data_IF_305708386574
#
_entry.id   IF_305708386574
#
_cell.length_a   1.000
_cell.length_b   1.000
_cell.length_c   1.000
_cell.angle_alpha   90.00
_cell.angle_beta   90.00
_cell.angle_gamma   90.00
#
_symmetry.space_group_name_H-M   'P 1'
#
loop_
_entity.id
_entity.type
_entity.pdbx_description
1 polymer ?
#
# COMPACT_ATOMS: atom_id res chain seq x y z
N UNK A 1 2.31 27.79 -11.23
CA UNK A 1 1.61 27.32 -11.77
C UNK A 1 2.34 26.87 -13.56
N UNK A 2 2.62 25.23 -13.59
CA UNK A 2 3.21 24.86 -14.65
C UNK A 2 1.64 24.93 -15.64
N UNK A 3 1.76 25.56 -16.61
CA UNK A 3 0.58 25.52 -17.29
C UNK A 3 0.97 25.27 -18.71
N UNK A 4 2.33 24.64 -18.96
CA UNK A 4 2.42 23.94 -20.14
C UNK A 4 3.30 23.53 -20.63
N UNK A 5 4.17 21.75 -19.83
CA UNK A 5 4.89 21.19 -19.52
C UNK A 5 4.76 19.98 -20.71
N UNK A 6 4.96 20.04 -21.81
CA UNK A 6 5.00 18.88 -22.80
C UNK A 6 6.17 17.67 -22.93
N UNK A 7 7.04 18.06 -22.16
CA UNK A 7 8.01 17.37 -21.82
C UNK A 7 7.87 15.83 -20.93
N UNK A 8 8.13 14.70 -22.06
CA UNK A 8 7.97 13.10 -21.71
C UNK A 8 8.60 12.97 -19.65
N UNK A 9 9.25 14.10 -20.01
CA UNK A 9 9.88 13.97 -18.38
C UNK A 9 8.94 14.20 -17.28
N UNK A 10 8.19 15.31 -17.55
CA UNK A 10 6.99 15.76 -16.80
C UNK A 10 6.08 14.55 -16.30
N UNK A 11 5.73 14.13 -15.14
CA UNK A 11 5.20 13.22 -14.49
C UNK A 11 3.66 13.44 -14.93
N UNK A 12 3.72 15.03 -14.42
CA UNK A 12 1.97 15.40 -14.71
C UNK A 12 1.41 15.35 -16.17
N UNK A 13 2.27 15.72 -17.42
CA UNK A 13 2.07 15.43 -18.38
C UNK A 13 1.83 14.20 -18.96
N UNK A 14 2.97 13.29 -18.25
CA UNK A 14 2.32 11.55 -18.70
C UNK A 14 1.05 11.27 -18.23
N UNK A 15 0.58 11.45 -16.66
CA UNK A 15 -0.35 11.15 -15.53
C UNK A 15 -1.62 11.75 -16.86
N UNK A 16 -1.60 12.87 -17.29
CA UNK A 16 -2.37 13.06 -18.14
C UNK A 16 -2.93 13.18 -19.20
N UNK A 17 -2.05 12.62 -20.27
CA UNK A 17 -1.89 11.73 -21.39
C UNK A 17 -2.24 10.71 -20.76
N UNK A 18 -1.95 9.59 -19.74
CA UNK A 18 -2.76 8.57 -19.53
C UNK A 18 -4.36 8.63 -19.45
N UNK A 19 -4.75 9.46 -18.48
CA UNK A 19 -6.01 9.48 -18.37
C UNK A 19 -6.84 10.17 -19.35
N UNK A 20 -6.79 10.65 -20.83
CA UNK A 20 -6.83 10.75 -22.07
C UNK A 20 -7.07 10.08 -23.00
N UNK A 21 -6.14 8.95 -22.66
CA UNK A 21 -6.17 7.22 -23.27
C UNK A 21 -6.65 7.24 -22.85
N UNK A 22 -7.26 7.04 -21.75
CA UNK A 22 -8.25 6.11 -20.81
C UNK A 22 -9.39 6.41 -21.33
N UNK A 23 -9.71 7.76 -21.50
CA UNK A 23 -11.16 8.43 -21.81
C UNK A 23 -11.94 8.37 -20.25
N UNK A 24 -10.91 8.88 -19.52
CA UNK A 24 -11.50 8.75 -18.05
C UNK A 24 -11.99 10.30 -17.76
N UNK A 25 -13.45 10.32 -17.07
CA UNK A 25 -13.40 11.63 -16.82
C UNK A 25 -12.79 11.97 -15.32
N UNK A 26 -13.09 13.51 -15.20
CA UNK A 26 -12.21 14.30 -13.71
C UNK A 26 -12.63 13.21 -12.48
N UNK A 27 -14.14 12.84 -12.28
CA UNK A 27 -14.41 12.12 -11.23
C UNK A 27 -13.79 10.65 -11.18
N UNK A 28 -13.60 10.09 -12.15
CA UNK A 28 -12.82 8.79 -12.01
C UNK A 28 -11.14 9.31 -11.72
N UNK A 29 -10.81 10.25 -12.16
CA UNK A 29 -9.44 10.52 -11.95
C UNK A 29 -9.17 10.84 -10.68
N UNK A 30 -10.14 11.88 -9.87
CA UNK A 30 -10.02 12.42 -8.69
C UNK A 30 -9.95 10.78 -7.55
N UNK A 31 -11.32 9.58 -7.65
CA UNK A 31 -11.44 8.58 -7.46
C UNK A 31 -10.10 7.54 -6.92
N UNK A 32 -9.99 7.69 -8.39
CA UNK A 32 -8.37 6.56 -8.65
C UNK A 32 -7.12 7.31 -7.62
N UNK A 33 -6.95 9.16 -7.46
CA UNK A 33 -6.05 9.13 -6.80
C UNK A 33 -6.29 9.35 -5.24
N UNK A 34 -7.57 9.30 -4.72
CA UNK A 34 -8.07 9.16 -3.74
C UNK A 34 -7.48 7.60 -2.68
N UNK A 35 -7.61 7.18 -3.85
CA UNK A 35 -7.80 5.33 -3.39
C UNK A 35 -6.10 5.18 -3.67
N UNK A 36 -5.31 5.65 -4.26
CA UNK A 36 -3.96 5.45 -4.57
C UNK A 36 -3.46 6.12 -2.94
N UNK A 37 -4.24 7.24 -2.77
CA UNK A 37 -3.47 8.18 -1.31
C UNK A 37 -3.64 7.09 -0.13
N UNK A 38 -5.30 6.41 -0.02
CA UNK A 38 -5.10 5.37 0.96
C UNK A 38 -3.83 4.60 0.85
N UNK A 39 -3.89 4.19 -0.22
CA UNK A 39 -2.75 3.15 -0.38
C UNK A 39 -1.58 3.60 0.28
N UNK A 40 -1.29 4.67 -0.18
CA UNK A 40 0.27 5.11 0.42
C UNK A 40 0.24 5.42 1.85
N UNK A 41 -0.65 5.86 2.47
CA UNK A 41 -1.20 5.87 3.81
C UNK A 41 -1.01 4.66 4.57
N UNK A 42 -1.22 3.92 4.15
CA UNK A 42 -1.25 2.13 4.66
C UNK A 42 0.14 2.01 4.64
N UNK A 43 1.04 1.77 3.52
CA UNK A 43 2.29 1.42 3.20
C UNK A 43 2.93 2.54 4.46
N UNK A 44 2.74 3.87 4.42
CA UNK A 44 3.13 4.13 5.18
C UNK A 44 3.67 4.36 6.71
N UNK A 45 2.24 3.49 6.97
CA UNK A 45 2.13 3.34 8.37
C UNK A 45 2.81 1.77 8.72
N UNK A 46 2.95 0.73 7.67
CA UNK A 46 3.42 -0.01 8.13
C UNK A 46 4.92 -0.24 7.79
N UNK A 47 5.61 0.96 7.09
CA UNK A 47 6.66 0.98 7.16
C UNK A 47 7.07 1.60 8.58
N UNK A 48 6.76 2.45 8.72
CA UNK A 48 7.30 3.11 10.46
C UNK A 48 6.61 2.41 11.67
N UNK A 49 5.65 1.11 11.75
CA UNK A 49 6.24 -0.13 12.40
C UNK A 49 7.16 -1.11 11.85
N UNK A 50 7.07 -1.11 10.71
CA UNK A 50 8.54 -2.16 10.96
C UNK A 50 9.72 -1.61 11.21
N UNK A 51 9.91 -0.35 11.09
CA UNK A 51 10.91 0.04 11.67
C UNK A 51 10.83 0.21 12.94
N UNK A 52 9.85 1.01 14.24
CA UNK A 52 9.61 0.22 15.03
C UNK A 52 10.55 -1.19 15.53
N UNK A 53 9.78 -2.49 15.26
CA UNK A 53 9.91 -3.17 15.51
C UNK A 53 11.38 -3.58 15.39
N UNK A 54 11.88 -3.46 14.21
CA UNK A 54 13.52 -3.58 14.35
C UNK A 54 13.95 -3.04 15.29
N UNK A 55 13.86 -1.45 15.77
CA UNK A 55 14.78 -0.85 16.49
C UNK A 55 14.73 -1.89 17.71
N UNK A 56 13.21 -2.37 18.43
CA UNK A 56 12.96 -3.04 19.48
C UNK A 56 13.49 -4.34 19.52
N UNK A 57 13.69 -5.57 18.19
CA UNK A 57 14.77 -6.82 18.07
C UNK A 57 16.08 -5.86 18.39
N UNK A 58 16.86 -4.75 17.66
CA UNK A 58 18.06 -4.86 17.82
C UNK A 58 18.45 -4.42 19.35
N UNK A 59 17.13 -3.70 19.95
CA UNK A 59 17.58 -3.25 21.72
C UNK A 59 17.76 -4.55 22.20
N UNK A 60 16.96 -5.30 22.00
CA UNK A 60 16.81 -6.48 22.74
C UNK A 60 18.42 -7.58 22.53
N UNK A 61 18.50 -7.46 21.33
CA UNK A 61 19.80 -8.49 20.54
C UNK A 61 21.07 -7.86 21.57
N UNK A 62 21.06 -6.43 21.36
CA UNK A 62 22.21 -5.39 22.07
C UNK A 62 22.34 -6.08 23.50
N UNK A 63 20.97 -5.97 24.12
CA UNK A 63 20.99 -6.38 25.77
C UNK A 63 20.85 -8.04 26.10
N UNK A 64 21.22 -8.72 24.86
CA UNK A 64 21.65 -10.50 25.31
C UNK A 64 22.90 -10.08 24.90
N UNK A 65 23.39 -9.60 24.01
CA UNK A 65 25.34 -9.60 23.68
C UNK A 65 25.88 -8.98 24.98
N UNK A 66 25.24 -8.02 26.15
CA UNK A 66 25.71 -7.31 26.80
C UNK A 66 25.19 -7.61 28.37
N UNK A 67 24.94 -9.29 28.54
CA UNK A 67 24.25 -9.74 29.37
C UNK A 67 22.97 -9.39 30.21
N UNK A 68 22.40 -8.90 29.30
CA UNK A 68 21.18 -8.31 30.85
C UNK A 68 20.35 -9.25 30.95
N UNK A 69 20.30 -8.84 32.30
CA UNK A 69 19.27 -9.79 33.36
C UNK A 69 18.33 -10.19 32.78
N UNK A 70 17.08 -8.90 32.27
CA UNK A 70 16.08 -9.54 31.40
C UNK A 70 15.74 -9.78 29.79
N UNK A 71 16.29 -10.47 29.74
CA UNK A 71 16.34 -10.80 27.94
C UNK A 71 15.32 -11.33 27.53
N UNK A 72 14.94 -12.57 28.36
CA UNK A 72 14.01 -13.29 28.33
C UNK A 72 12.76 -12.94 28.02
N UNK A 73 11.86 -12.29 29.05
CA UNK A 73 10.79 -11.39 29.31
C UNK A 73 10.86 -10.03 28.08
N UNK A 74 11.90 -9.39 27.73
CA UNK A 74 11.80 -8.48 26.58
C UNK A 74 11.51 -9.25 25.19
N UNK A 75 11.77 -10.18 25.07
CA UNK A 75 11.62 -11.09 24.29
C UNK A 75 10.23 -11.83 24.20
N UNK A 76 9.59 -11.91 25.23
CA UNK A 76 8.19 -12.38 24.78
C UNK A 76 7.12 -11.67 25.05
N UNK A 77 7.70 -10.08 25.80
CA UNK A 77 6.66 -8.54 25.46
C UNK A 77 6.81 -8.42 24.23
N UNK A 78 7.83 -8.40 23.44
CA UNK A 78 8.12 -8.28 22.21
C UNK A 78 7.32 -8.84 20.59
N UNK A 79 7.41 -10.29 21.06
CA UNK A 79 6.59 -11.16 20.35
C UNK A 79 4.99 -11.00 20.86
N UNK A 80 4.22 -10.84 22.14
CA UNK A 80 3.26 -10.66 22.36
C UNK A 80 2.73 -9.13 21.30
N UNK A 81 3.68 -8.25 21.42
CA UNK A 81 3.02 -7.25 20.77
C UNK A 81 3.23 -7.24 18.78
N UNK A 82 3.75 -7.93 18.73
CA UNK A 82 3.95 -8.18 17.20
C UNK A 82 2.64 -9.11 16.73
N UNK A 83 2.26 -10.33 17.30
CA UNK A 83 1.21 -11.34 17.23
C UNK A 83 -0.28 -10.17 17.57
N UNK A 84 -0.28 -9.23 18.34
CA UNK A 84 -1.49 -8.23 18.19
C UNK A 84 -1.34 -7.42 17.01
N UNK A 85 -0.24 -7.01 16.57
CA UNK A 85 0.06 -6.49 15.46
C UNK A 85 -0.37 -7.38 13.87
N UNK A 86 -0.17 -8.30 14.09
CA UNK A 86 -0.60 -9.16 12.93
C UNK A 86 -1.72 -9.86 12.55
N UNK A 87 -3.08 -9.91 13.95
CA UNK A 87 -4.32 -9.55 14.03
C UNK A 87 -4.84 -8.54 13.52
N UNK A 88 -4.40 -7.67 14.14
CA UNK A 88 -4.92 -6.32 13.50
C UNK A 88 -4.69 -6.27 11.85
N UNK A 89 -3.50 -6.46 10.99
CA UNK A 89 -3.72 -5.99 9.93
C UNK A 89 -4.34 -7.46 9.30
N UNK A 90 -4.62 -8.63 9.49
CA UNK A 90 -5.22 -9.55 8.70
C UNK A 90 -7.06 -9.30 8.66
N UNK A 91 -7.61 -8.36 9.96
CA UNK A 91 -8.51 -7.96 9.98
C UNK A 91 -8.71 -6.67 9.05
N UNK A 92 -7.47 -5.78 8.72
CA UNK A 92 -7.97 -4.94 7.69
C UNK A 92 -7.33 -5.06 6.26
N UNK A 93 -6.68 -6.83 6.04
CA UNK A 93 -6.29 -7.45 4.95
C UNK A 93 -8.03 -7.78 4.27
N UNK A 94 -8.57 -8.42 4.96
CA UNK A 94 -9.53 -9.00 4.64
C UNK A 94 -10.89 -7.72 3.87
N UNK A 95 -11.06 -6.72 4.52
CA UNK A 95 -12.00 -5.61 4.20
C UNK A 95 -11.36 -5.14 2.81
N UNK A 96 -10.36 -5.05 2.46
CA UNK A 96 -9.80 -4.53 1.42
C UNK A 96 -10.11 -5.59 0.13
N UNK A 97 -9.93 -6.76 0.23
CA UNK A 97 -9.78 -7.70 -0.50
C UNK A 97 -11.34 -8.06 -1.47
N UNK A 98 -11.68 -7.80 -0.58
CA UNK A 98 -14.14 -7.75 -1.51
C UNK A 98 -14.39 -6.46 -2.19
N UNK A 99 -12.99 -5.23 -2.38
CA UNK A 99 -13.69 -4.15 -3.67
C UNK A 99 -12.67 -4.80 -4.51
N UNK A 100 -12.04 -5.68 -5.06
CA UNK A 100 -11.19 -6.17 -6.39
C UNK A 100 -12.07 -7.04 -7.42
N UNK A 101 -13.06 -7.28 -7.63
CA UNK A 101 -13.33 -8.50 -8.11
C UNK A 101 -15.36 -8.37 -8.09
N UNK A 102 -14.86 -7.36 -9.35
CA UNK A 102 -16.53 -7.79 -10.81
C UNK A 102 -16.37 -6.49 -11.95
N UNK A 103 -14.99 -6.43 -12.56
CA UNK A 103 -15.43 -6.15 -14.09
C UNK A 103 -15.76 -7.77 -14.64
N UNK A 104 -16.85 -7.63 -14.89
CA UNK A 104 -17.16 -9.11 -16.09
C UNK A 104 -16.84 -9.08 -17.47
N UNK A 105 -15.90 -10.04 -17.85
CA UNK A 105 -15.61 -10.25 -18.83
C UNK A 105 -16.86 -11.03 -19.71
N UNK A 106 -17.87 -9.97 -20.40
CA UNK A 106 -18.80 -10.98 -20.96
C UNK A 106 -18.71 -10.32 -22.54
N UNK A 107 -18.47 -11.28 -23.02
CA UNK A 107 -18.33 -11.22 -24.81
C UNK A 107 -19.40 -10.93 -25.31
N UNK A 108 -19.60 -10.90 -26.84
CA UNK A 108 -20.17 -11.58 -27.62
C UNK A 108 -19.99 -11.06 -29.48
N UNK A 109 -20.00 -12.00 -30.19
CA UNK A 109 -19.64 -11.94 -31.23
C UNK A 109 -20.28 -10.86 -31.94
N UNK A 110 -19.73 -10.06 -33.30
CA UNK A 110 -20.61 -9.53 -34.27
C UNK A 110 -19.51 -9.81 -35.60
N UNK A 111 -20.45 -10.75 -36.77
CA UNK A 111 -20.31 -11.04 -38.01
C UNK A 111 -19.62 -10.12 -38.82
N UNK A 112 -18.91 -10.96 -39.89
CA UNK A 112 -18.24 -9.83 -40.89
C UNK A 112 -18.60 -10.35 -41.89
N UNK A 113 -19.60 -10.36 -42.84
CA UNK A 113 -19.87 -10.96 -44.33
C UNK A 113 -19.24 -10.16 -44.93
N UNK A 114 -18.29 -10.85 -45.60
CA UNK A 114 -17.79 -10.59 -47.42
C UNK A 114 -17.70 -12.38 -47.98
#
# INVERSE_FOLDING_TARGET
MCEMCTSKACPVYELQKKVIMLGMTYGELVRACEEEEELWKKASAKIVMLKKSRTRWGDIYTDMFNEGDNTEKKVEEAMRAEGALEESEEEELSTAAEGIDRVESKGEDVQRDS
#
